data_IF_636085256351
#
_entry.id   IF_636085256351
#
_cell.length_a   1.000
_cell.length_b   1.000
_cell.length_c   1.000
_cell.angle_alpha   90.00
_cell.angle_beta   90.00
_cell.angle_gamma   90.00
#
_symmetry.space_group_name_H-M   'P 1'
#
loop_
_entity.id
_entity.type
_entity.pdbx_description
1 polymer ?
#
# COMPACT_ATOMS: atom_id res chain seq x y z
N UNK A 1 -27.38 7.49 6.07
CA UNK A 1 -26.46 8.54 4.60
C UNK A 1 -25.48 7.33 3.77
N UNK A 2 -25.85 7.58 2.60
CA UNK A 2 -25.56 6.05 1.98
C UNK A 2 -23.89 6.42 1.40
N UNK A 3 -23.15 5.09 1.82
CA UNK A 3 -21.55 5.36 1.70
C UNK A 3 -21.19 4.99 0.47
N UNK A 4 -21.09 6.33 -0.48
CA UNK A 4 -20.60 5.82 -2.16
C UNK A 4 -19.31 5.58 -2.39
N UNK A 5 -19.08 3.74 -2.26
CA UNK A 5 -18.07 3.22 -2.58
C UNK A 5 -17.74 3.82 -4.05
N UNK A 6 -15.97 4.08 -4.09
CA UNK A 6 -15.40 4.60 -5.63
C UNK A 6 -15.81 3.16 -6.48
N UNK A 7 -15.89 3.60 -7.49
CA UNK A 7 -15.66 2.00 -9.00
C UNK A 7 -14.16 2.23 -9.20
N UNK A 8 -13.26 1.62 -8.62
CA UNK A 8 -11.99 1.06 -9.08
C UNK A 8 -11.74 0.17 -9.94
N UNK A 9 -10.66 0.90 -10.96
CA UNK A 9 -10.29 -0.70 -11.78
C UNK A 9 -8.84 -0.88 -11.66
N UNK A 10 -8.84 -2.09 -11.13
CA UNK A 10 -7.49 -2.73 -11.29
C UNK A 10 -6.63 -2.71 -12.56
N UNK A 11 -5.32 -2.53 -12.17
CA UNK A 11 -4.38 -3.17 -12.92
C UNK A 11 -4.72 -4.60 -13.28
N UNK A 12 -4.92 -4.82 -14.93
CA UNK A 12 -5.81 -5.88 -15.25
C UNK A 12 -5.60 -7.09 -14.84
N UNK A 13 -7.24 -7.73 -14.70
CA UNK A 13 -7.52 -9.35 -14.73
C UNK A 13 -7.18 -10.00 -15.83
N UNK A 14 -5.74 -10.02 -16.04
CA UNK A 14 -5.57 -11.06 -16.17
C UNK A 14 -5.54 -12.03 -15.66
N UNK A 15 -6.54 -12.89 -15.11
CA UNK A 15 -6.50 -14.25 -14.82
C UNK A 15 -5.48 -15.58 -15.57
N UNK A 16 -4.19 -15.43 -15.52
CA UNK A 16 -3.71 -16.59 -15.66
C UNK A 16 -3.45 -17.15 -14.26
N UNK A 17 -3.87 -18.25 -13.85
CA UNK A 17 -3.46 -19.51 -13.22
C UNK A 17 -2.34 -20.05 -13.48
N UNK A 18 -1.51 -19.25 -14.07
CA UNK A 18 -0.30 -19.97 -13.93
C UNK A 18 0.66 -19.84 -12.83
N UNK A 19 0.09 -20.60 -12.29
CA UNK A 19 0.84 -20.80 -10.91
C UNK A 19 2.32 -20.48 -11.45
N UNK A 20 2.77 -18.98 -10.96
CA UNK A 20 4.39 -18.74 -10.95
C UNK A 20 4.92 -19.81 -10.08
N UNK A 21 5.93 -20.76 -10.71
CA UNK A 21 6.53 -21.96 -10.02
C UNK A 21 7.59 -21.03 -8.99
N UNK A 22 7.13 -20.42 -7.76
CA UNK A 22 8.20 -19.88 -7.23
C UNK A 22 9.40 -21.22 -7.06
N UNK A 23 10.63 -20.88 -6.95
CA UNK A 23 11.21 -22.34 -6.57
C UNK A 23 10.91 -22.78 -5.31
N UNK A 24 11.07 -24.03 -5.28
CA UNK A 24 10.55 -24.51 -3.63
C UNK A 24 12.04 -24.02 -3.30
N UNK A 25 11.58 -23.42 -2.11
CA UNK A 25 12.94 -22.75 -0.92
C UNK A 25 13.66 -24.12 -0.73
N UNK A 26 15.19 -24.26 -1.35
CA UNK A 26 15.93 -25.33 -0.73
C UNK A 26 16.10 -25.52 0.89
N UNK A 27 16.57 -27.11 1.25
CA UNK A 27 16.62 -27.50 2.73
C UNK A 27 18.01 -26.26 3.61
N UNK A 28 18.92 -25.29 2.38
CA UNK A 28 19.74 -24.77 2.68
C UNK A 28 19.70 -23.21 2.85
N UNK A 29 18.36 -22.82 2.47
CA UNK A 29 18.29 -21.22 1.97
C UNK A 29 18.36 -20.72 3.23
N UNK A 30 18.96 -19.73 3.09
CA UNK A 30 19.05 -18.63 4.56
C UNK A 30 17.77 -17.84 4.19
N UNK A 31 17.15 -18.15 5.57
CA UNK A 31 15.89 -17.61 6.28
C UNK A 31 15.84 -16.17 6.25
N UNK A 32 17.19 -15.75 6.82
CA UNK A 32 17.31 -14.33 6.67
C UNK A 32 17.31 -13.65 5.54
N UNK A 33 17.81 -14.07 4.62
CA UNK A 33 17.81 -13.68 3.03
C UNK A 33 16.03 -13.68 2.63
N UNK A 34 15.75 -14.97 2.86
CA UNK A 34 13.93 -15.01 2.30
C UNK A 34 13.62 -13.19 3.12
N UNK A 35 13.49 -13.61 4.14
CA UNK A 35 12.77 -12.71 4.91
C UNK A 35 13.05 -11.42 4.42
N UNK A 36 14.01 -10.87 3.97
CA UNK A 36 14.86 -9.57 3.45
C UNK A 36 14.42 -9.46 2.23
N UNK A 37 14.44 -10.64 1.37
CA UNK A 37 13.54 -10.46 -0.05
C UNK A 37 12.07 -10.55 0.43
N UNK A 38 11.56 -10.81 1.10
CA UNK A 38 10.23 -10.31 1.32
C UNK A 38 9.71 -9.00 2.08
N UNK A 39 10.93 -8.88 2.44
CA UNK A 39 10.01 -7.26 3.14
C UNK A 39 10.79 -6.34 1.82
N UNK A 40 11.64 -6.49 1.04
CA UNK A 40 12.08 -5.42 -0.06
C UNK A 40 11.11 -5.88 -0.88
N UNK A 41 10.29 -7.12 -1.64
CA UNK A 41 9.25 -7.39 -2.49
C UNK A 41 8.29 -6.65 -2.08
N UNK A 42 7.83 -6.61 -0.50
CA UNK A 42 6.91 -6.11 -0.05
C UNK A 42 6.43 -4.96 -0.76
N UNK A 43 7.14 -3.64 -0.45
CA UNK A 43 7.20 -2.06 -1.08
C UNK A 43 7.14 -2.04 -2.18
N UNK A 44 6.94 -2.94 -2.80
CA UNK A 44 7.47 -2.74 -4.82
C UNK A 44 5.90 -2.93 -4.62
N UNK A 45 5.95 -4.73 -4.10
CA UNK A 45 4.18 -5.17 -4.62
C UNK A 45 3.09 -4.25 -3.93
N UNK A 46 3.16 -3.46 -2.72
CA UNK A 46 2.25 -2.86 -2.48
C UNK A 46 1.75 -1.27 -3.29
N UNK A 47 2.70 -0.67 -4.03
CA UNK A 47 2.68 0.06 -4.90
C UNK A 47 2.30 -0.29 -6.27
N UNK A 48 2.40 -1.14 -6.56
CA UNK A 48 2.40 -1.60 -7.64
C UNK A 48 1.01 -2.56 -7.97
N UNK A 49 -0.03 -2.63 -6.80
CA UNK A 49 -1.30 -3.22 -6.70
C UNK A 49 -1.96 -1.93 -6.28
N UNK A 50 -1.33 -0.65 -6.37
CA UNK A 50 -2.24 0.44 -5.65
C UNK A 50 -3.89 0.94 -7.07
N UNK A 51 -4.61 1.51 -6.39
CA UNK A 51 -5.79 1.30 -7.34
C UNK A 51 -5.91 2.53 -8.31
N UNK A 52 -6.62 2.41 -9.23
CA UNK A 52 -7.00 3.32 -10.45
C UNK A 52 -8.30 3.59 -10.08
N UNK A 53 -8.86 4.92 -10.41
CA UNK A 53 -10.16 5.75 -11.34
C UNK A 53 -10.55 4.61 -12.29
N UNK A 54 -11.67 3.80 -12.11
CA UNK A 54 -11.92 3.12 -13.55
C UNK A 54 -12.49 4.28 -14.57
N UNK A 55 -12.40 5.41 -14.45
CA UNK A 55 -12.45 6.12 -15.91
C UNK A 55 -11.69 6.59 -16.02
N UNK A 56 -11.32 6.11 -17.10
CA UNK A 56 -9.73 6.30 -18.00
C UNK A 56 -9.23 7.68 -17.78
N UNK A 57 -10.45 8.82 -18.11
CA UNK A 57 -10.19 10.26 -17.98
C UNK A 57 -10.02 10.75 -16.36
N UNK A 58 -10.29 9.79 -15.74
CA UNK A 58 -9.75 10.46 -14.25
C UNK A 58 -8.10 10.34 -14.33
N UNK A 59 -7.75 11.04 -13.44
CA UNK A 59 -6.09 11.06 -13.24
C UNK A 59 -5.77 9.87 -12.20
N UNK A 60 -4.43 8.68 -12.05
CA UNK A 60 -4.81 8.11 -11.34
C UNK A 60 -4.22 8.55 -9.58
N UNK A 61 -4.77 7.78 -8.79
CA UNK A 61 -4.79 8.19 -7.72
C UNK A 61 -3.32 8.78 -6.88
N UNK A 62 -2.20 7.11 -7.09
CA UNK A 62 -0.79 7.58 -7.08
C UNK A 62 0.03 7.94 -8.29
N UNK A 63 1.04 8.85 -7.61
CA UNK A 63 1.91 10.06 -8.85
C UNK A 63 2.91 8.98 -9.40
N UNK A 64 2.99 7.99 -8.81
CA UNK A 64 4.47 7.29 -9.19
C UNK A 64 4.25 6.77 -10.65
N UNK A 65 5.13 7.04 -11.23
CA UNK A 65 4.82 6.53 -12.77
C UNK A 65 5.59 4.83 -12.78
N UNK A 66 5.34 4.60 -13.74
CA UNK A 66 6.07 2.40 -13.98
C UNK A 66 7.45 2.28 -13.23
N UNK A 67 8.47 3.24 -13.45
CA UNK A 67 9.45 3.54 -13.07
C UNK A 67 10.03 3.68 -11.53
N UNK A 68 9.26 4.59 -10.99
CA UNK A 68 9.00 4.87 -9.49
C UNK A 68 8.36 3.76 -8.66
N UNK A 69 7.33 3.12 -9.68
CA UNK A 69 6.61 2.37 -8.93
C UNK A 69 8.34 1.18 -8.59
N UNK A 70 8.58 0.68 -9.53
CA UNK A 70 9.75 -0.69 -9.30
C UNK A 70 11.14 -0.67 -8.98
N UNK A 71 10.87 0.97 -8.98
CA UNK A 71 12.16 1.11 -7.66
C UNK A 71 11.82 1.55 -6.05
N UNK A 72 10.33 1.07 -6.08
CA UNK A 72 9.80 1.37 -4.67
C UNK A 72 10.42 0.89 -3.79
N UNK A 73 10.95 0.78 -2.35
CA UNK A 73 11.45 0.52 -1.01
C UNK A 73 10.74 1.17 -0.03
N UNK A 74 11.12 -0.17 0.96
CA UNK A 74 10.30 0.29 2.19
C UNK A 74 10.73 1.63 3.03
N UNK A 75 11.95 2.80 2.42
CA UNK A 75 12.01 4.15 3.04
C UNK A 75 10.92 5.00 2.51
N UNK A 76 10.22 4.43 1.08
CA UNK A 76 8.74 4.83 0.39
C UNK A 76 7.68 5.32 1.81
N UNK A 77 7.78 4.11 2.65
CA UNK A 77 6.98 3.91 4.00
C UNK A 77 7.24 4.70 5.01
N UNK A 78 8.16 5.56 4.79
CA UNK A 78 9.00 6.11 6.06
C UNK A 78 8.46 7.50 5.98
N UNK A 79 8.48 8.68 4.40
CA UNK A 79 8.40 9.88 4.28
C UNK A 79 6.96 9.84 4.58
N UNK A 80 7.27 11.43 5.61
CA UNK A 80 5.78 12.32 5.58
C UNK A 80 5.62 13.18 5.30
N UNK A 81 6.17 13.23 3.96
CA UNK A 81 5.77 13.90 2.98
C UNK A 81 5.40 13.03 1.35
N UNK A 82 4.44 13.41 1.46
CA UNK A 82 3.64 12.34 0.32
C UNK A 82 3.57 12.96 -0.93
N UNK A 83 4.10 14.14 -1.29
CA UNK A 83 3.96 15.22 -2.35
C UNK A 83 4.73 14.09 -3.57
N UNK A 84 4.18 14.27 -4.69
CA UNK A 84 4.82 13.03 -5.37
C UNK A 84 4.49 11.80 -5.62
N UNK A 85 3.68 11.06 -4.15
CA UNK A 85 3.57 10.14 -4.47
C UNK A 85 1.95 9.56 -4.27
N UNK A 86 1.19 10.48 -4.20
CA UNK A 86 0.06 10.61 -4.07
C UNK A 86 -1.08 11.78 -4.29
N UNK A 87 -1.77 11.75 -5.44
CA UNK A 87 -3.04 12.93 -5.58
C UNK A 87 -4.10 13.79 -4.27
N UNK A 88 -4.10 12.52 -3.56
CA UNK A 88 -4.91 13.06 -2.06
C UNK A 88 -5.52 11.41 -1.88
N UNK A 89 -5.21 11.68 -0.36
CA UNK A 89 -5.45 10.71 0.71
C UNK A 89 -6.21 10.85 1.92
N UNK A 90 -7.19 9.80 2.13
CA UNK A 90 -7.82 9.75 3.51
C UNK A 90 -6.87 9.11 4.24
N UNK A 91 -6.13 9.49 5.49
CA UNK A 91 -5.52 9.14 6.87
C UNK A 91 -6.02 8.95 7.83
N UNK A 92 -5.53 7.86 8.59
CA UNK A 92 -6.21 7.45 10.32
C UNK A 92 -4.83 7.26 10.94
N UNK A 93 -4.63 8.05 11.85
CA UNK A 93 -3.44 7.53 12.91
C UNK A 93 -4.16 6.64 13.79
N UNK A 94 -3.09 5.74 13.38
CA UNK A 94 -3.54 4.42 14.56
C UNK A 94 -2.16 4.24 16.06
N UNK A 95 -2.64 3.91 17.20
CA UNK A 95 -2.16 3.50 18.38
C UNK A 95 -1.59 2.53 18.17
N UNK A 96 -0.02 2.38 18.82
CA UNK A 96 0.61 1.27 18.71
C UNK A 96 -0.47 -0.64 18.40
N UNK A 97 -0.68 -0.44 19.69
CA UNK A 97 -2.17 -1.72 19.42
C UNK A 97 -2.86 -1.99 18.00
N UNK A 98 -3.46 -1.05 17.54
CA UNK A 98 -4.09 -1.06 16.23
C UNK A 98 -3.33 -1.34 14.22
N UNK A 99 -1.64 -0.43 15.32
CA UNK A 99 -0.86 -0.77 13.96
C UNK A 99 -0.59 -2.27 14.17
N UNK A 100 -0.23 -2.79 14.55
CA UNK A 100 0.28 -4.13 15.12
C UNK A 100 -1.33 -5.59 14.65
N UNK A 101 -2.54 -4.98 15.45
CA UNK A 101 -3.62 -6.15 15.31
C UNK A 101 -4.30 -5.97 14.16
N UNK A 102 -4.31 -4.96 13.31
CA UNK A 102 -5.20 -4.30 12.40
C UNK A 102 -4.40 -4.35 11.40
N UNK A 103 -2.82 -3.57 10.81
CA UNK A 103 -2.51 -3.50 10.00
C UNK A 103 -1.04 -4.17 9.52
N UNK A 104 -0.52 -4.92 10.51
CA UNK A 104 1.15 -5.47 10.37
C UNK A 104 0.09 -7.11 10.15
N UNK A 105 -0.90 -7.24 11.18
CA UNK A 105 -1.35 -8.54 11.10
C UNK A 105 -2.36 -8.92 9.79
N UNK A 106 -2.62 -7.70 9.05
CA UNK A 106 -2.89 -8.27 7.71
C UNK A 106 -2.12 -8.51 6.59
N UNK A 107 -1.09 -7.67 6.37
CA UNK A 107 0.34 -7.55 5.79
C UNK A 107 0.97 -9.20 5.87
N UNK A 108 1.20 -9.24 7.10
CA UNK A 108 2.18 -10.63 7.52
C UNK A 108 1.36 -11.41 8.26
N UNK A 109 0.34 -11.71 7.90
CA UNK A 109 -0.59 -12.52 8.41
C UNK A 109 -0.23 -14.34 9.70
N UNK A 110 -0.95 -14.53 10.22
CA UNK A 110 -0.38 -15.67 11.00
C UNK A 110 -0.52 -17.42 9.87
N UNK A 111 -0.18 -18.36 9.80
CA UNK A 111 -0.43 -19.08 8.74
C UNK A 111 -1.89 -20.04 9.27
N UNK A 112 -2.74 -20.40 8.15
CA UNK A 112 -4.27 -20.69 8.51
C UNK A 112 -5.01 -19.47 8.85
N UNK A 113 -4.46 -18.51 8.81
CA UNK A 113 -5.79 -16.90 8.90
C UNK A 113 -6.15 -17.24 7.44
N UNK A 114 -7.95 -16.47 7.35
CA UNK A 114 -9.07 -16.95 6.49
C UNK A 114 -8.03 -15.61 5.47
N UNK A 115 -7.17 -14.99 5.89
CA UNK A 115 -6.67 -13.76 4.81
C UNK A 115 -5.95 -13.85 3.43
N UNK A 116 -6.01 -15.72 2.81
CA UNK A 116 -5.52 -15.60 1.27
C UNK A 116 -6.69 -15.50 0.33
N UNK A 117 -7.86 -14.82 0.66
CA UNK A 117 -8.46 -14.86 -0.15
C UNK A 117 -8.80 -12.98 0.15
N UNK A 118 -7.84 -11.90 -0.31
CA UNK A 118 -8.12 -10.94 0.17
C UNK A 118 -7.80 -10.38 -1.06
N UNK A 119 -8.21 -9.54 -1.72
CA UNK A 119 -8.05 -8.61 -3.07
C UNK A 119 -6.89 -7.31 -3.06
N UNK A 120 -6.04 -7.76 -3.77
CA UNK A 120 -4.29 -6.63 -3.95
C UNK A 120 -3.39 -7.82 -3.08
N UNK A 121 -3.84 -8.37 -2.01
CA UNK A 121 -2.34 -9.51 -1.43
C UNK A 121 -2.86 -10.76 -2.04
N UNK A 122 -3.75 -10.91 -2.86
CA UNK A 122 -3.06 -12.28 -3.57
C UNK A 122 -2.55 -12.61 -5.37
N UNK A 123 -2.72 -10.85 -5.65
CA UNK A 123 -1.61 -10.23 -6.65
C UNK A 123 -0.68 -10.63 -6.00
N UNK A 124 0.05 -9.67 -4.70
CA UNK A 124 1.14 -9.75 -4.39
C UNK A 124 2.14 -11.08 -3.90
N UNK A 125 3.34 -10.86 -4.93
CA UNK A 125 4.13 -11.75 -4.74
C UNK A 125 5.02 -11.78 -3.79
N UNK A 126 5.50 -11.25 -2.58
CA UNK A 126 5.54 -11.20 -1.23
C UNK A 126 4.68 -11.89 -0.41
N UNK A 127 3.65 -11.76 -0.44
CA UNK A 127 2.59 -12.39 -0.19
C UNK A 127 2.43 -13.69 0.04
N UNK A 128 2.26 -14.54 -1.29
CA UNK A 128 2.41 -15.86 -1.73
C UNK A 128 4.16 -16.38 -1.00
N UNK A 129 5.20 -15.39 -1.20
CA UNK A 129 6.42 -16.09 -0.68
C UNK A 129 6.44 -16.12 0.88
N UNK A 130 5.20 -15.37 1.23
CA UNK A 130 5.32 -15.39 3.22
C UNK A 130 4.38 -16.27 3.73
N UNK A 131 3.86 -16.78 3.07
CA UNK A 131 2.31 -18.09 3.06
C UNK A 131 3.18 -19.35 2.94
N UNK A 132 4.09 -19.83 1.79
CA UNK A 132 5.31 -20.51 1.69
C UNK A 132 6.34 -20.91 3.19
N UNK A 133 6.69 -19.09 2.94
CA UNK A 133 8.06 -19.60 4.22
C UNK A 133 7.36 -19.79 5.44
N UNK A 134 6.26 -19.05 5.78
CA UNK A 134 4.92 -19.84 7.10
C UNK A 134 4.96 -20.97 7.34
N UNK A 135 4.07 -21.89 6.05
CA UNK A 135 4.18 -23.00 5.86
C UNK A 135 4.88 -24.16 6.51
N UNK A 136 6.37 -23.77 6.08
CA UNK A 136 7.52 -24.60 6.17
C UNK A 136 7.69 -24.44 7.94
N UNK A 137 8.02 -22.96 8.37
CA UNK A 137 8.29 -23.01 9.64
C UNK A 137 7.82 -23.62 10.26
N UNK A 138 8.66 -24.15 12.09
CA UNK A 138 7.93 -24.65 12.97
C UNK A 138 7.25 -23.01 13.94
N UNK A 139 6.15 -23.92 14.72
CA UNK A 139 5.47 -22.49 15.71
C UNK A 139 6.63 -21.36 16.38
N UNK A 140 7.26 -22.12 16.98
CA UNK A 140 9.06 -21.40 17.42
C UNK A 140 9.38 -20.46 16.63
N UNK A 141 9.65 -20.96 15.27
CA UNK A 141 10.64 -20.28 14.34
C UNK A 141 9.57 -19.17 13.61
N UNK A 142 8.46 -19.29 13.40
CA UNK A 142 7.33 -18.59 13.00
C UNK A 142 7.32 -17.18 13.47
N UNK A 143 7.22 -17.46 15.37
CA UNK A 143 7.32 -16.22 16.22
C UNK A 143 8.60 -15.66 15.82
N UNK A 144 9.74 -15.99 15.84
CA UNK A 144 11.15 -15.29 15.53
C UNK A 144 10.72 -14.33 14.71
N UNK A 145 10.95 -15.19 12.99
CA UNK A 145 10.82 -13.97 11.99
C UNK A 145 9.25 -13.16 11.80
N UNK A 146 8.53 -13.47 12.50
CA UNK A 146 7.07 -12.86 12.79
C UNK A 146 7.72 -11.08 13.59
N UNK A 147 8.08 -11.32 14.29
CA UNK A 147 8.92 -10.82 15.26
C UNK A 147 10.25 -9.75 14.26
N UNK A 148 10.65 -10.63 13.74
CA UNK A 148 12.06 -9.63 12.96
C UNK A 148 10.87 -8.48 11.98
N UNK A 149 10.48 -8.75 11.38
CA UNK A 149 9.62 -8.20 10.57
C UNK A 149 8.72 -7.21 10.89
N UNK A 150 8.13 -7.44 12.00
CA UNK A 150 7.21 -6.41 13.18
C UNK A 150 8.40 -5.66 13.43
N UNK A 151 9.69 -5.25 13.74
CA UNK A 151 10.26 -4.34 14.30
C UNK A 151 10.77 -3.70 13.26
N UNK A 152 10.71 -4.18 12.06
CA UNK A 152 10.85 -3.60 10.51
C UNK A 152 9.83 -2.78 10.13
N UNK A 153 8.70 -3.35 10.04
CA UNK A 153 7.47 -2.65 9.80
C UNK A 153 7.21 -1.41 10.55
N UNK A 154 7.14 -1.32 12.03
CA UNK A 154 7.26 -0.80 13.14
C UNK A 154 7.69 1.01 12.55
N UNK A 155 9.07 0.96 11.89
CA UNK A 155 9.66 1.87 11.70
C UNK A 155 8.92 2.88 10.25
N UNK A 156 7.80 1.73 9.80
CA UNK A 156 6.86 2.63 8.50
C UNK A 156 6.21 3.86 9.28
N UNK A 157 6.09 5.00 8.63
CA UNK A 157 5.55 5.78 8.69
C UNK A 157 3.75 5.58 8.15
N UNK A 158 3.61 4.84 7.59
CA UNK A 158 2.43 4.66 6.56
C UNK A 158 2.55 3.75 5.96
N UNK A 159 1.50 3.09 5.41
CA UNK A 159 1.10 1.60 4.71
C UNK A 159 -0.89 2.50 4.22
N UNK A 160 -0.89 1.43 3.43
CA UNK A 160 -2.38 1.06 3.06
C UNK A 160 -3.07 0.88 4.07
N UNK A 161 -4.24 1.06 4.23
CA UNK A 161 -4.80 1.22 5.50
C UNK A 161 -5.98 -0.21 4.88
N UNK A 162 -5.26 -1.34 5.21
CA UNK A 162 -6.46 -2.63 5.20
C UNK A 162 -7.51 -2.63 5.83
N UNK A 163 -8.77 -3.12 4.50
CA UNK A 163 -9.92 -3.56 5.12
C UNK A 163 -9.75 -5.17 5.21
N UNK A 164 -11.23 -5.54 5.63
CA UNK A 164 -11.47 -7.21 5.93
C UNK A 164 -10.79 -7.67 4.87
N UNK A 165 -11.05 -7.46 3.31
CA UNK A 165 -11.22 -8.39 2.56
C UNK A 165 -10.02 -7.34 1.23
N UNK A 166 -9.66 -6.21 1.48
CA UNK A 166 -8.23 -5.92 0.47
C UNK A 166 -7.38 -5.13 1.20
N UNK A 167 -6.26 -4.79 0.12
CA UNK A 167 -5.14 -4.13 0.39
C UNK A 167 -5.67 -2.76 1.00
N UNK A 168 -5.65 -2.04 -0.63
CA UNK A 168 -6.14 -0.91 -0.80
C UNK A 168 -7.76 -0.92 -1.18
N UNK A 169 -7.90 0.01 -0.63
CA UNK A 169 -9.50 0.78 -0.61
C UNK A 169 -9.77 2.28 -0.60
N UNK A 170 -10.27 2.87 -1.57
CA UNK A 170 -11.46 3.98 -1.94
C UNK A 170 -12.01 4.68 -1.42
N UNK A 171 -12.31 5.66 -0.83
CA UNK A 171 -13.37 6.58 0.01
C UNK A 171 -13.36 8.14 -0.65
N UNK A 172 -14.44 7.93 -0.48
CA UNK A 172 -14.86 9.84 -0.87
C UNK A 172 -15.07 10.64 0.71
N UNK A 173 -15.24 9.70 1.70
CA UNK A 173 -14.80 9.96 2.99
C UNK A 173 -15.42 9.31 4.05
N UNK A 174 -14.55 9.02 5.10
CA UNK A 174 -14.82 7.77 6.04
C UNK A 174 -14.35 8.78 7.57
N UNK A 175 -15.40 8.35 8.69
CA UNK A 175 -15.40 8.48 10.15
C UNK A 175 -14.49 8.48 10.33
N UNK A 176 -13.43 8.90 11.06
CA UNK A 176 -12.73 9.39 11.36
C UNK A 176 -10.99 9.23 11.11
N UNK A 177 -11.13 9.76 9.69
CA UNK A 177 -10.08 9.87 8.67
C UNK A 177 -10.33 11.41 8.37
N UNK A 178 -8.66 11.66 8.25
CA UNK A 178 -9.01 12.90 7.95
C UNK A 178 -7.88 13.46 6.20
N UNK A 179 -8.57 14.34 5.39
CA UNK A 179 -8.34 14.05 4.02
C UNK A 179 -7.11 15.09 3.63
N UNK A 180 -6.23 14.47 3.01
CA UNK A 180 -5.27 15.55 2.12
C UNK A 180 -4.90 15.54 0.62
N UNK A 181 -4.79 16.21 -0.22
CA UNK A 181 -4.97 17.70 0.79
C UNK A 181 -6.57 18.35 1.23
N UNK A 182 -6.99 19.07 1.87
CA UNK A 182 -8.25 19.75 2.56
C UNK A 182 -8.86 19.75 1.59
N UNK A 183 -8.50 20.76 0.30
CA UNK A 183 -9.29 20.86 -0.85
C UNK A 183 -9.66 19.77 -1.55
N UNK A 184 -9.19 18.92 -1.34
CA UNK A 184 -9.32 17.84 -2.19
C UNK A 184 -11.02 17.08 -2.13
N UNK A 185 -11.70 16.84 -3.27
CA UNK A 185 -12.68 16.06 -3.26
C UNK A 185 -12.88 14.49 -3.79
N UNK A 186 -13.66 13.99 -3.93
CA UNK A 186 -13.99 12.50 -4.29
C UNK A 186 -13.15 11.41 -3.69
N UNK A 187 -13.16 10.13 -4.58
CA UNK A 187 -12.46 8.91 -3.56
C UNK A 187 -11.08 8.83 -3.90
N UNK A 188 -10.78 9.01 -2.69
CA UNK A 188 -9.10 8.79 -2.88
C UNK A 188 -8.77 7.47 -1.85
N UNK A 189 -7.43 6.75 -2.00
CA UNK A 189 -7.03 5.90 -0.92
C UNK A 189 -6.75 6.08 0.12
N UNK A 190 -7.19 5.17 1.46
CA UNK A 190 -7.02 5.12 2.84
C UNK A 190 -5.93 4.60 3.01
N UNK A 191 -4.87 5.32 3.88
CA UNK A 191 -3.95 4.82 4.34
C UNK A 191 -3.91 5.12 5.82
N UNK A 192 -3.29 4.27 6.73
CA UNK A 192 -2.85 4.31 8.11
C UNK A 192 -1.73 4.98 8.40
N UNK A 193 -1.58 5.34 9.63
CA UNK A 193 -0.13 6.53 9.98
C UNK A 193 -0.18 5.98 11.56
N UNK A 194 1.27 5.39 11.49
CA UNK A 194 1.82 4.64 12.45
C UNK A 194 2.45 6.22 13.43
N UNK A 195 1.56 5.76 14.46
CA UNK A 195 1.63 6.94 15.48
C UNK A 195 3.02 7.30 16.31
N UNK A 196 3.47 5.84 16.70
CA UNK A 196 4.78 6.05 17.16
C UNK A 196 5.86 6.25 16.14
N UNK A 197 5.77 6.13 15.70
CA UNK A 197 6.67 6.54 13.89
C UNK A 197 6.55 7.99 13.68
N UNK A 198 5.58 8.52 13.59
CA UNK A 198 5.15 9.82 13.66
C UNK A 198 5.95 11.14 14.13
N UNK A 199 6.12 10.73 15.84
CA UNK A 199 6.90 11.06 16.14
C UNK A 199 6.79 13.06 17.19
N UNK A 200 5.27 13.68 16.56
CA UNK A 200 4.90 15.03 16.19
C UNK A 200 4.97 15.49 14.67
N UNK A 201 5.99 14.81 14.03
CA UNK A 201 5.92 15.08 12.36
C UNK A 201 4.73 15.03 11.81
N UNK A 202 4.54 15.96 11.03
CA UNK A 202 3.38 16.14 10.45
C UNK A 202 2.66 15.81 9.17
N UNK A 203 2.00 14.56 8.61
CA UNK A 203 2.03 14.26 7.33
C UNK A 203 1.87 15.43 6.43
N UNK A 204 2.04 15.50 5.21
CA UNK A 204 2.17 16.50 4.10
C UNK A 204 1.83 16.03 2.94
N UNK A 205 1.14 16.88 2.52
CA UNK A 205 0.48 16.54 0.90
C UNK A 205 0.01 17.55 -0.30
N UNK A 206 0.99 18.00 -1.16
CA UNK A 206 0.94 19.44 -1.55
C UNK A 206 0.25 18.57 -2.74
N UNK A 207 -0.82 19.36 -3.50
CA UNK A 207 -1.43 19.17 -4.47
C UNK A 207 -0.63 19.05 -5.77
N UNK A 208 -0.44 18.59 -6.86
CA UNK A 208 -0.15 18.44 -7.92
C UNK A 208 0.09 20.04 -8.37
N UNK A 209 0.93 20.36 -9.20
CA UNK A 209 0.88 21.79 -9.67
C UNK A 209 0.60 21.26 -10.92
N UNK A 210 -1.24 21.81 -11.31
CA UNK A 210 -1.50 21.42 -12.60
C UNK A 210 -0.54 22.74 -13.38
N UNK A 211 -0.33 21.94 -14.20
CA UNK A 211 0.40 22.65 -15.64
C UNK A 211 -0.58 23.36 -16.06
N UNK A 212 -0.65 24.74 -15.49
CA UNK A 212 -1.51 26.03 -15.82
C UNK A 212 -1.33 26.43 -17.11
N UNK A 213 -2.37 25.60 -17.97
CA UNK A 213 -2.52 25.51 -19.80
C UNK A 213 -2.39 27.42 -20.04
N UNK A 214 -1.46 27.74 -20.62
CA UNK A 214 -0.95 28.83 -20.60
C UNK A 214 -2.44 29.09 -22.05
N UNK A 215 -2.89 29.74 -21.87
CA UNK A 215 -4.10 30.18 -22.40
C UNK A 215 -3.17 30.89 -24.00
N UNK A 216 -3.34 30.43 -24.84
CA UNK A 216 -3.05 30.97 -26.31
C UNK A 216 -3.61 32.50 -26.56
N UNK A 217 -3.24 33.68 -26.01
CA UNK A 217 -3.76 34.84 -25.93
C UNK A 217 -4.07 34.93 -27.83
N UNK A 218 -5.34 34.76 -27.82
CA UNK A 218 -5.96 34.84 -28.95
C UNK A 218 -5.34 36.65 -29.54
N UNK A 219 -3.83 36.85 -30.35
CA UNK A 219 -3.89 37.79 -31.30
C UNK A 219 -4.72 37.74 -32.41
N UNK A 220 -5.97 39.07 -31.74
CA UNK A 220 -6.93 39.56 -33.01
C UNK A 220 -6.04 40.71 -33.07
N UNK A 221 -5.61 41.31 -34.34
CA UNK A 221 -5.87 42.51 -35.16
C UNK A 221 -4.56 43.67 -34.24
N UNK A 222 -3.81 43.60 -35.28
CA UNK A 222 -3.60 45.01 -36.11
C UNK A 222 -2.87 44.78 -37.82
#
# INVERSE_FOLDING_TARGET
MATLEGPDVQASDGESDDGEDIPPLGENDNIDAIVESIWVQMAFDIMYVSPNPKDHRKPAYVLLDQEARTSTTPATFQRSDLTGIFRSVLYRELTSSQWETVVFDSFFPLPNSAALKRQGFRAASYYKKWHHLMARLRRRDIVVVRNELRRQFRTLLWVPHPDTDRMWRTRSSMRGFTRLPASSTGPCPLIAINRQALQGTRITLNPPIDDVEQGEMDEEDF
#
